data_IF_333986294924
#
_entry.id   IF_333986294924
#
_cell.length_a   1.000
_cell.length_b   1.000
_cell.length_c   1.000
_cell.angle_alpha   90.00
_cell.angle_beta   90.00
_cell.angle_gamma   90.00
#
_symmetry.space_group_name_H-M   'P 1'
#
loop_
_entity.id
_entity.type
_entity.pdbx_description
1 polymer ?
#
# COMPACT_ATOMS: atom_id res chain seq x y z
N UNK A 1 0.38 22.91 -16.71
CA UNK A 1 1.59 22.84 -16.70
C UNK A 1 1.47 21.98 -15.31
N UNK A 2 2.27 20.60 -15.67
CA UNK A 2 2.35 19.67 -15.10
C UNK A 2 3.69 20.08 -13.94
N UNK A 3 3.47 20.10 -12.41
CA UNK A 3 4.33 19.98 -11.20
C UNK A 3 4.78 19.24 -10.93
N UNK A 4 5.28 18.05 -11.45
CA UNK A 4 6.46 17.22 -10.86
C UNK A 4 7.67 16.76 -11.40
N UNK A 5 8.52 16.81 -10.60
CA UNK A 5 9.92 16.11 -10.86
C UNK A 5 10.41 15.17 -9.79
N UNK A 6 11.28 14.40 -10.24
CA UNK A 6 12.00 13.36 -9.62
C UNK A 6 12.62 14.63 -7.68
N UNK A 7 12.05 13.57 -6.93
CA UNK A 7 13.02 14.15 -5.37
C UNK A 7 14.32 14.65 -5.67
N UNK A 8 15.37 15.51 -5.02
CA UNK A 8 16.74 15.28 -5.02
C UNK A 8 16.81 16.12 -3.50
N UNK A 9 17.88 15.50 -2.74
CA UNK A 9 18.52 15.99 -1.85
C UNK A 9 19.15 16.98 -2.23
N UNK A 10 19.66 18.41 -1.21
CA UNK A 10 20.25 19.19 -1.63
C UNK A 10 21.12 20.03 -0.22
N UNK A 11 22.33 20.31 -0.36
CA UNK A 11 23.06 20.82 0.85
C UNK A 11 22.88 22.39 0.12
N UNK A 12 22.80 22.89 0.86
CA UNK A 12 23.08 24.38 1.06
C UNK A 12 23.82 25.27 1.73
N UNK A 13 24.86 25.88 1.44
CA UNK A 13 26.12 26.58 1.68
C UNK A 13 25.96 27.98 1.49
N UNK A 14 25.13 28.43 1.72
CA UNK A 14 24.50 29.96 1.92
C UNK A 14 23.97 30.65 0.60
N UNK A 15 24.64 30.38 -0.51
CA UNK A 15 24.78 30.75 -1.58
C UNK A 15 23.95 29.83 -2.64
N UNK A 16 24.68 29.00 -2.51
CA UNK A 16 24.34 27.73 -4.20
C UNK A 16 23.58 26.47 -2.94
N UNK A 17 23.02 25.92 -3.97
CA UNK A 17 22.31 24.87 -3.66
C UNK A 17 22.99 23.71 -4.89
N UNK A 18 23.49 22.65 -4.29
CA UNK A 18 23.80 21.83 -4.87
C UNK A 18 22.82 20.40 -4.61
N UNK A 19 22.74 19.95 -6.41
CA UNK A 19 22.11 18.41 -5.91
C UNK A 19 23.13 17.55 -5.09
N UNK A 20 22.92 16.92 -4.13
CA UNK A 20 23.40 15.63 -4.10
C UNK A 20 23.00 14.21 -4.33
N UNK A 21 21.96 13.80 -4.52
CA UNK A 21 21.14 12.92 -4.69
C UNK A 21 19.83 12.96 -5.56
N UNK A 22 19.97 12.29 -6.26
CA UNK A 22 17.91 11.98 -6.60
C UNK A 22 17.67 10.79 -6.04
N UNK A 23 16.56 11.07 -5.54
CA UNK A 23 15.72 9.80 -4.76
C UNK A 23 15.10 8.57 -5.20
N UNK A 24 15.04 7.53 -5.75
CA UNK A 24 14.86 6.51 -7.24
C UNK A 24 13.28 6.35 -6.49
N UNK A 25 12.27 7.10 -7.29
CA UNK A 25 10.98 6.44 -7.43
C UNK A 25 10.32 7.66 -6.40
N UNK A 26 11.36 8.26 -5.82
CA UNK A 26 10.57 9.65 -5.40
C UNK A 26 10.45 10.74 -5.82
N UNK A 27 9.25 11.28 -6.02
CA UNK A 27 8.53 12.28 -6.78
C UNK A 27 8.63 13.42 -5.79
N UNK A 28 8.60 15.14 -6.24
CA UNK A 28 8.35 16.44 -5.37
C UNK A 28 7.30 17.37 -6.56
N UNK A 29 5.95 17.16 -5.50
CA UNK A 29 5.12 17.82 -6.71
C UNK A 29 4.87 19.24 -6.11
N UNK A 30 3.84 20.21 -6.57
CA UNK A 30 3.22 21.39 -6.29
C UNK A 30 2.66 21.27 -4.72
N UNK A 31 1.84 20.37 -4.48
CA UNK A 31 1.44 19.76 -3.06
C UNK A 31 2.16 18.85 -2.69
N UNK A 32 2.04 18.26 -1.38
CA UNK A 32 3.01 16.97 -0.56
C UNK A 32 1.89 15.84 -0.96
N UNK A 33 0.17 16.13 -1.18
CA UNK A 33 -0.49 14.83 -1.51
C UNK A 33 0.29 14.31 -2.56
N UNK A 34 0.45 15.33 -3.99
CA UNK A 34 1.10 15.00 -5.41
C UNK A 34 2.26 14.32 -5.30
N UNK A 35 2.97 14.67 -4.34
CA UNK A 35 4.19 13.94 -4.33
C UNK A 35 4.42 12.94 -3.70
N UNK A 36 3.17 12.41 -2.61
CA UNK A 36 3.16 10.90 -2.76
C UNK A 36 2.38 9.84 -3.65
N UNK A 37 1.28 11.09 -4.25
CA UNK A 37 0.58 9.52 -4.90
C UNK A 37 1.74 9.37 -6.43
N UNK A 38 3.11 10.22 -6.51
CA UNK A 38 3.25 9.70 -7.69
C UNK A 38 4.75 8.96 -7.48
N UNK A 39 5.45 8.89 -5.92
CA UNK A 39 5.92 7.97 -5.68
C UNK A 39 5.67 6.76 -5.23
N UNK A 40 6.93 5.97 -5.25
CA UNK A 40 6.93 4.11 -4.94
C UNK A 40 7.56 4.59 -3.51
N UNK A 41 7.52 3.44 -2.90
CA UNK A 41 8.60 2.87 -2.00
C UNK A 41 9.29 1.35 -2.38
N UNK A 42 9.86 1.84 -3.66
CA UNK A 42 10.96 0.91 -3.90
C UNK A 42 12.29 1.08 -3.43
N UNK A 43 12.54 2.18 -3.40
CA UNK A 43 13.63 2.49 -2.49
C UNK A 43 13.70 1.99 -1.16
N UNK A 44 13.47 1.82 -0.19
CA UNK A 44 12.89 1.02 1.27
C UNK A 44 13.41 -0.04 0.76
N UNK A 45 13.06 -0.99 -0.25
CA UNK A 45 13.74 -2.15 -0.47
C UNK A 45 14.86 -2.89 -0.56
N UNK A 46 15.69 -1.44 -0.90
CA UNK A 46 17.03 -1.87 -1.42
C UNK A 46 18.10 -1.21 -0.31
N UNK A 47 18.72 -2.11 -0.26
CA UNK A 47 19.94 -1.50 0.59
C UNK A 47 20.63 -0.39 0.21
N UNK A 48 21.41 -0.76 -0.70
CA UNK A 48 22.05 0.53 -1.72
C UNK A 48 21.47 2.24 -1.94
N UNK A 49 20.03 2.07 -1.58
CA UNK A 49 19.19 3.02 -1.72
C UNK A 49 19.06 3.70 -0.42
N UNK A 50 18.59 2.42 0.67
CA UNK A 50 18.73 3.29 2.34
C UNK A 50 19.90 3.50 2.61
N UNK A 51 21.20 3.16 2.51
CA UNK A 51 22.47 3.44 2.96
C UNK A 51 22.80 5.28 2.16
N UNK A 52 22.25 5.12 0.63
CA UNK A 52 22.70 6.42 0.60
C UNK A 52 21.77 7.80 0.92
N UNK A 53 20.56 7.09 1.67
CA UNK A 53 19.40 8.15 2.64
C UNK A 53 20.01 8.16 3.73
N UNK A 54 20.25 6.76 4.20
CA UNK A 54 21.06 6.99 5.68
C UNK A 54 22.45 8.21 5.24
N UNK A 55 23.36 8.29 4.80
CA UNK A 55 24.64 8.37 4.81
C UNK A 55 24.05 10.18 4.48
N UNK A 56 23.18 10.72 3.41
CA UNK A 56 22.97 12.15 3.62
C UNK A 56 22.29 12.76 4.49
N UNK A 57 21.23 11.95 4.97
CA UNK A 57 20.47 12.51 6.38
C UNK A 57 21.38 12.23 7.96
N UNK A 58 22.52 11.84 7.79
CA UNK A 58 23.25 11.58 8.97
C UNK A 58 22.79 10.95 10.05
N UNK A 59 21.48 9.72 9.36
CA UNK A 59 20.77 8.72 10.29
C UNK A 59 21.44 7.68 10.54
N UNK A 60 21.21 6.84 11.80
CA UNK A 60 21.84 5.71 11.88
C UNK A 60 21.01 4.74 10.86
N UNK A 61 22.12 3.62 10.91
CA UNK A 61 21.89 2.81 9.92
C UNK A 61 20.35 2.07 9.58
N UNK A 62 19.29 3.26 8.91
CA UNK A 62 18.07 2.05 8.38
C UNK A 62 18.06 0.83 7.77
N UNK A 63 17.52 0.02 8.01
CA UNK A 63 16.96 -1.59 7.53
C UNK A 63 15.96 -0.91 6.39
N UNK A 64 16.43 -2.52 5.71
CA UNK A 64 15.29 -2.48 4.16
C UNK A 64 14.17 -2.92 4.77
N UNK A 65 12.93 -2.47 4.18
CA UNK A 65 12.05 -3.20 3.98
C UNK A 65 12.28 -4.91 3.43
N UNK A 66 11.73 -5.86 3.68
CA UNK A 66 11.48 -7.04 3.71
C UNK A 66 10.83 -7.82 2.72
N UNK A 67 11.46 -7.56 0.84
CA UNK A 67 10.11 -8.12 0.13
C UNK A 67 9.44 -8.98 0.14
N UNK A 68 10.14 -10.43 1.17
CA UNK A 68 8.95 -11.42 1.64
C UNK A 68 8.10 -11.03 2.52
N UNK A 69 7.74 -9.72 3.09
CA UNK A 69 6.89 -9.43 3.74
C UNK A 69 5.34 -8.99 3.00
N UNK A 70 5.77 -9.06 1.86
CA UNK A 70 4.81 -7.86 0.53
C UNK A 70 3.89 -9.23 0.72
N UNK A 71 2.45 -8.98 0.79
CA UNK A 71 0.95 -10.14 -0.15
C UNK A 71 0.70 -9.55 -1.12
N UNK A 72 0.17 -8.39 -1.37
CA UNK A 72 -1.25 -7.72 -1.77
C UNK A 72 -0.03 -6.96 -2.97
N UNK A 73 0.83 -6.21 -2.65
CA UNK A 73 1.70 -5.21 -3.24
C UNK A 73 3.04 -5.87 -4.18
N UNK A 74 3.17 -5.10 -5.11
CA UNK A 74 4.55 -4.93 -5.60
C UNK A 74 5.66 -4.13 -5.17
N UNK A 75 6.61 -4.30 -4.91
CA UNK A 75 7.71 -3.53 -4.75
C UNK A 75 7.53 -2.18 -5.77
N UNK A 76 7.45 -2.50 -6.46
CA UNK A 76 7.35 -1.04 -7.66
C UNK A 76 5.93 -0.33 -7.92
N UNK A 77 4.93 -1.10 -6.62
CA UNK A 77 3.18 -0.13 -5.99
C UNK A 77 3.81 1.07 -6.20
N UNK A 78 2.97 1.96 -6.86
CA UNK A 78 2.91 3.30 -6.48
C UNK A 78 2.36 3.98 -5.31
N UNK A 79 2.29 4.66 -4.70
CA UNK A 79 1.47 4.99 -2.98
C UNK A 79 0.46 5.46 -3.59
N UNK A 80 0.01 5.74 -5.18
CA UNK A 80 -1.36 5.91 -5.55
C UNK A 80 -2.40 4.68 -5.31
N UNK A 81 -1.71 3.64 -5.42
CA UNK A 81 -2.64 2.19 -5.80
C UNK A 81 -2.27 1.46 -4.43
N UNK A 82 -1.62 1.78 -3.36
CA UNK A 82 -1.35 1.67 -2.05
C UNK A 82 -2.58 2.06 -1.43
N UNK A 83 -2.45 3.52 -2.19
CA UNK A 83 -4.09 4.51 -1.10
C UNK A 83 -4.91 3.81 -1.61
N UNK A 84 -5.29 3.52 -3.09
CA UNK A 84 -6.55 3.11 -3.72
C UNK A 84 -6.76 1.95 -2.42
N UNK A 85 -6.60 1.16 -2.51
CA UNK A 85 -6.55 -0.21 -1.29
C UNK A 85 -6.16 0.09 0.00
N UNK A 86 -6.48 1.56 0.62
CA UNK A 86 -6.48 1.90 2.06
C UNK A 86 -5.30 1.55 2.72
N UNK A 87 -4.32 1.03 2.09
CA UNK A 87 -2.80 0.57 2.64
C UNK A 87 -3.17 -0.49 2.84
N UNK A 88 -3.74 -1.50 2.89
CA UNK A 88 -4.07 -2.40 3.44
C UNK A 88 -3.95 -3.79 2.70
N UNK A 89 -2.33 -4.44 3.05
CA UNK A 89 -1.48 -5.54 2.33
C UNK A 89 -2.08 -6.71 2.87
N UNK A 90 -2.38 -6.98 3.83
CA UNK A 90 -3.02 -8.07 4.44
C UNK A 90 -4.57 -8.44 4.99
N UNK A 91 -4.97 -8.57 4.52
CA UNK A 91 -6.91 -9.01 5.55
C UNK A 91 -6.56 -10.02 6.84
N UNK A 92 -6.25 -10.15 7.66
CA UNK A 92 -6.51 -10.95 8.90
C UNK A 92 -7.60 -11.35 8.80
N UNK A 93 -8.41 -12.32 8.05
CA UNK A 93 -9.65 -12.36 8.17
C UNK A 93 -9.62 -13.83 9.60
N UNK A 94 -9.94 -13.30 10.43
CA UNK A 94 -10.14 -13.77 12.02
C UNK A 94 -11.85 -13.55 12.07
N UNK A 95 -12.33 -14.18 10.42
CA UNK A 95 -14.11 -14.95 10.48
C UNK A 95 -14.34 -16.00 11.63
N UNK A 96 -14.75 -15.27 12.22
CA UNK A 96 -15.63 -16.09 13.60
C UNK A 96 -17.06 -15.64 12.97
N UNK A 97 -17.14 -17.09 11.90
CA UNK A 97 -18.77 -17.05 10.67
C UNK A 97 -19.67 -16.84 11.98
N UNK A 98 -19.21 -17.05 13.11
CA UNK A 98 -20.68 -17.56 14.50
C UNK A 98 -20.96 -16.17 14.74
N UNK A 99 -20.29 -15.26 14.93
CA UNK A 99 -21.21 -13.28 15.19
C UNK A 99 -21.69 -12.97 13.67
N UNK A 100 -21.47 -12.94 12.55
CA UNK A 100 -21.63 -12.94 11.48
C UNK A 100 -23.12 -13.71 11.38
N UNK A 101 -22.97 -14.90 11.51
CA UNK A 101 -23.90 -16.06 12.04
C UNK A 101 -24.94 -16.12 12.29
N UNK A 102 -24.44 -15.87 13.38
CA UNK A 102 -25.51 -15.26 14.65
C UNK A 102 -26.77 -14.04 14.23
N UNK A 103 -25.98 -12.66 13.42
CA UNK A 103 -26.78 -11.29 13.47
C UNK A 103 -27.53 -11.47 12.36
N UNK A 104 -27.28 -12.32 11.07
CA UNK A 104 -27.56 -12.64 9.90
C UNK A 104 -28.24 -13.72 9.41
N UNK A 105 -28.35 -14.69 10.63
CA UNK A 105 -29.28 -15.88 10.21
C UNK A 105 -31.10 -15.53 10.43
N UNK A 106 -31.66 -16.24 9.37
CA UNK A 106 -33.42 -15.99 9.79
C UNK A 106 -33.66 -16.74 10.41
N UNK A 107 -34.61 -15.67 11.03
CA UNK A 107 -35.77 -16.14 12.40
C UNK A 107 -36.19 -17.41 11.85
N UNK A 108 -36.45 -17.45 10.97
CA UNK A 108 -37.39 -18.73 10.14
C UNK A 108 -37.36 -19.04 8.27
N UNK A 109 -37.21 -20.00 8.47
CA UNK A 109 -36.48 -21.06 7.26
C UNK A 109 -37.88 -20.92 6.66
N UNK A 110 -37.91 -20.42 5.33
CA UNK A 110 -39.00 -20.61 4.42
C UNK A 110 -38.57 -21.68 3.31
N UNK A 111 -39.15 -22.12 3.49
CA UNK A 111 -39.15 -23.62 2.42
C UNK A 111 -40.63 -23.37 1.07
N UNK A 112 -39.74 -23.71 0.07
CA UNK A 112 -40.71 -23.68 -1.34
C UNK A 112 -40.99 -24.81 -1.79
N UNK A 113 -42.48 -25.45 -1.84
CA UNK A 113 -42.47 -26.91 -2.49
C UNK A 113 -42.85 -26.60 -4.17
N UNK A 114 -42.15 -27.13 -4.77
CA UNK A 114 -41.87 -26.86 -6.17
C UNK A 114 -41.89 -28.63 -6.31
N UNK A 115 -43.46 -28.82 -6.85
CA UNK A 115 -43.58 -29.88 -7.49
C UNK A 115 -43.23 -30.12 -8.64
N UNK A 116 -42.57 -31.14 -8.87
CA UNK A 116 -41.75 -31.11 -10.37
C UNK A 116 -42.13 -33.07 -10.27
N UNK A 117 -43.09 -33.62 -10.60
CA UNK A 117 -43.04 -35.13 -10.50
C UNK A 117 -42.23 -35.58 -10.03
N UNK A 118 -42.77 -35.94 -8.53
CA UNK A 118 -42.25 -37.16 -7.42
C UNK A 118 -40.68 -37.04 -7.24
N UNK A 119 -40.35 -36.33 -6.70
CA UNK A 119 -38.68 -36.01 -6.15
C UNK A 119 -39.58 -34.69 -4.75
N UNK A 120 -39.29 -34.23 -3.53
CA UNK A 120 -39.29 -33.52 -2.84
C UNK A 120 -38.02 -33.21 -2.07
N UNK A 121 -37.51 -32.31 -2.25
CA UNK A 121 -36.06 -31.66 -2.23
C UNK A 121 -36.53 -30.18 -1.17
N UNK A 122 -35.88 -30.44 -0.12
CA UNK A 122 -36.18 -29.74 0.79
C UNK A 122 -34.77 -28.81 1.15
N UNK A 123 -35.07 -27.55 0.62
CA UNK A 123 -33.38 -26.78 0.58
C UNK A 123 -33.58 -25.63 1.77
#
# INVERSE_FOLDING_TARGET
MRCFSPMSIYFSNGTYLNKLLEVPDFYTGCLQTESIRYSSLMCLFNQSCVDLISFWLNISTLNTLDIHNLNHFSVNATIESIQNEMFVDRWKVSSSHRAFYEQCRPDYCTYTLIEHKSIWLII
#
